data_IF_807605590971
#
_entry.id   IF_807605590971
#
_cell.length_a   1.000
_cell.length_b   1.000
_cell.length_c   1.000
_cell.angle_alpha   90.00
_cell.angle_beta   90.00
_cell.angle_gamma   90.00
#
_symmetry.space_group_name_H-M   'P 1'
#
loop_
_entity.id
_entity.type
_entity.pdbx_description
1 polymer ?
#
# COMPACT_ATOMS: atom_id res chain seq x y z
N UNK A 1 22.81 43.63 -9.31
CA UNK A 1 21.55 42.87 -8.40
C UNK A 1 22.96 43.06 -7.13
N UNK A 2 21.93 43.40 -5.80
CA UNK A 2 22.07 43.77 -4.39
C UNK A 2 21.73 42.01 -3.84
N UNK A 3 22.69 41.82 -2.93
CA UNK A 3 22.66 41.29 -2.04
C UNK A 3 21.10 41.19 -1.08
N UNK A 4 20.48 41.98 -0.63
CA UNK A 4 19.03 41.98 -0.88
C UNK A 4 18.56 41.63 -1.24
N UNK A 5 18.30 40.86 -3.09
CA UNK A 5 17.53 40.31 -3.86
C UNK A 5 17.50 38.94 -3.65
N UNK A 6 18.45 38.19 -3.26
CA UNK A 6 19.20 36.98 -2.85
C UNK A 6 18.27 36.65 -1.69
N UNK A 7 18.03 37.37 -0.66
CA UNK A 7 17.51 36.70 0.52
C UNK A 7 15.81 36.46 0.79
N UNK A 8 15.33 37.00 -0.15
CA UNK A 8 13.95 37.47 -0.71
C UNK A 8 13.83 35.53 -1.27
N UNK A 9 14.84 35.04 -1.85
CA UNK A 9 14.35 33.74 -2.72
C UNK A 9 14.45 32.73 -1.78
N UNK A 10 14.11 32.73 -0.63
CA UNK A 10 14.55 31.58 0.66
C UNK A 10 15.18 30.29 -0.07
N UNK A 11 15.86 30.14 0.32
CA UNK A 11 16.53 28.73 -0.16
C UNK A 11 16.18 27.79 -0.89
N UNK A 12 15.47 27.92 -1.92
CA UNK A 12 15.01 27.65 -2.79
C UNK A 12 16.12 26.35 -3.82
N UNK A 13 16.39 24.87 -3.74
CA UNK A 13 17.31 24.42 -4.41
C UNK A 13 17.25 24.68 -5.94
N UNK A 14 18.30 24.73 -6.86
CA UNK A 14 18.21 24.69 -8.36
C UNK A 14 17.69 24.13 -8.48
N UNK A 15 16.40 24.30 -10.16
CA UNK A 15 15.93 22.91 -10.74
C UNK A 15 16.98 21.87 -11.25
N UNK A 16 16.66 20.66 -11.10
CA UNK A 16 17.23 19.76 -11.79
C UNK A 16 17.96 19.55 -12.53
N UNK A 17 18.95 19.50 -13.26
CA UNK A 17 19.88 19.79 -14.35
C UNK A 17 19.10 18.72 -15.51
N UNK A 18 18.98 17.58 -15.12
CA UNK A 18 18.62 16.51 -15.98
C UNK A 18 17.38 16.28 -16.21
N UNK A 19 16.29 17.67 -15.76
CA UNK A 19 14.81 17.44 -16.15
C UNK A 19 14.62 17.92 -17.72
N UNK A 20 13.60 16.82 -18.08
CA UNK A 20 12.81 17.12 -19.28
C UNK A 20 12.50 18.55 -19.87
N UNK A 21 11.81 18.68 -20.93
CA UNK A 21 11.54 20.33 -21.22
C UNK A 21 10.40 20.43 -20.42
N UNK A 22 9.65 19.45 -20.42
CA UNK A 22 8.12 19.45 -19.93
C UNK A 22 7.81 19.66 -18.52
N UNK A 23 9.28 18.92 -17.46
CA UNK A 23 8.77 18.74 -16.26
C UNK A 23 9.56 20.22 -15.79
N UNK A 24 10.43 20.54 -16.75
CA UNK A 24 10.97 22.07 -16.03
C UNK A 24 10.11 23.03 -16.28
N UNK A 25 9.53 23.04 -17.24
CA UNK A 25 8.22 23.97 -17.75
C UNK A 25 7.34 24.18 -16.55
N UNK A 26 7.60 22.78 -16.24
CA UNK A 26 6.22 22.92 -15.48
C UNK A 26 6.74 23.41 -13.35
N UNK A 27 7.44 22.52 -13.15
CA UNK A 27 8.23 23.05 -12.08
C UNK A 27 8.56 24.65 -12.34
N UNK A 28 8.94 24.90 -13.10
CA UNK A 28 9.44 26.93 -13.13
C UNK A 28 8.23 27.54 -12.79
N UNK A 29 7.18 27.15 -13.46
CA UNK A 29 5.65 27.47 -13.09
C UNK A 29 5.20 27.48 -11.90
N UNK A 30 5.26 26.38 -11.13
CA UNK A 30 5.13 26.13 -9.85
C UNK A 30 5.98 26.61 -8.85
N UNK A 31 7.41 26.99 -9.18
CA UNK A 31 8.23 27.86 -8.49
C UNK A 31 7.58 29.31 -8.15
N UNK A 32 7.00 29.53 -9.63
CA UNK A 32 6.53 31.31 -9.92
C UNK A 32 5.35 31.38 -8.62
N UNK A 33 4.50 30.39 -8.64
CA UNK A 33 3.16 30.01 -7.95
C UNK A 33 3.19 30.27 -6.12
N UNK A 34 4.86 29.36 -5.74
CA UNK A 34 4.98 29.53 -4.48
C UNK A 34 5.72 29.89 -4.21
N UNK A 35 6.33 31.06 -4.49
CA UNK A 35 7.63 32.50 -4.45
C UNK A 35 6.65 33.53 -4.53
N UNK A 36 5.63 33.56 -5.15
CA UNK A 36 4.28 34.14 -4.79
C UNK A 36 3.57 34.97 -3.75
N UNK A 37 3.58 33.59 -2.87
CA UNK A 37 3.33 33.37 -1.48
C UNK A 37 4.32 33.97 -0.11
N UNK A 38 5.67 34.60 -0.54
CA UNK A 38 6.25 34.91 0.36
C UNK A 38 6.53 34.36 1.31
N UNK A 39 6.24 33.11 1.23
CA UNK A 39 6.55 31.76 2.40
C UNK A 39 7.50 31.22 2.86
N UNK A 40 8.73 30.62 3.76
CA UNK A 40 9.90 29.95 3.67
C UNK A 40 9.39 28.44 3.21
N UNK A 41 9.89 27.46 2.48
CA UNK A 41 9.62 26.27 2.49
C UNK A 41 8.99 25.08 3.76
N UNK A 42 9.82 25.44 4.63
CA UNK A 42 9.47 24.30 6.21
C UNK A 42 8.12 25.39 6.54
N UNK A 43 7.73 26.41 6.63
CA UNK A 43 6.58 27.38 6.77
C UNK A 43 5.28 26.73 6.44
N UNK A 44 5.41 26.80 4.63
CA UNK A 44 4.70 25.95 4.02
C UNK A 44 4.42 25.13 3.64
N UNK A 45 5.41 24.03 4.12
CA UNK A 45 5.06 22.25 4.41
C UNK A 45 4.33 22.36 5.38
N UNK A 46 4.89 23.07 6.32
CA UNK A 46 4.48 23.03 8.35
C UNK A 46 2.98 22.79 7.76
N UNK A 47 2.34 23.87 6.87
CA UNK A 47 0.68 24.73 6.90
C UNK A 47 -0.18 23.48 5.94
N UNK A 48 0.62 22.45 5.43
CA UNK A 48 0.24 21.98 4.17
C UNK A 48 0.41 20.23 4.80
N UNK A 49 1.19 20.12 6.06
CA UNK A 49 0.90 18.84 6.58
C UNK A 49 1.85 17.95 5.72
N UNK A 50 2.71 18.47 5.04
CA UNK A 50 3.86 18.03 4.17
C UNK A 50 5.43 18.13 4.69
N UNK A 51 6.14 17.04 4.52
CA UNK A 51 7.84 16.98 4.71
C UNK A 51 8.79 18.37 3.73
N UNK A 52 9.18 19.36 4.69
CA UNK A 52 9.78 20.08 3.82
C UNK A 52 10.35 19.60 2.52
N UNK A 53 11.18 18.87 2.31
CA UNK A 53 12.00 17.85 1.69
C UNK A 53 11.09 17.21 0.40
N UNK A 54 9.64 17.14 0.91
CA UNK A 54 8.73 16.44 -0.25
C UNK A 54 8.41 18.00 -1.66
N UNK A 55 8.00 19.03 -0.73
CA UNK A 55 7.84 20.55 -1.06
C UNK A 55 9.27 20.91 -1.94
N UNK A 56 10.55 20.59 -1.56
CA UNK A 56 11.87 20.91 -2.16
C UNK A 56 11.43 20.31 -3.52
N UNK A 57 11.30 19.03 -3.34
CA UNK A 57 11.59 18.06 -4.68
C UNK A 57 9.98 18.60 -5.83
N UNK A 58 9.03 19.42 -5.36
CA UNK A 58 8.41 19.34 -6.19
C UNK A 58 8.63 20.65 -7.23
N UNK A 59 9.39 21.40 -6.41
CA UNK A 59 10.19 22.99 -6.55
C UNK A 59 11.10 23.02 -7.50
N UNK A 60 11.40 21.66 -7.09
CA UNK A 60 12.87 21.61 -7.93
C UNK A 60 12.56 21.21 -9.68
N UNK A 61 11.68 20.13 -9.76
CA UNK A 61 10.95 19.61 -10.31
C UNK A 61 11.69 17.74 -10.55
N UNK A 62 12.24 17.56 -9.73
CA UNK A 62 12.89 15.87 -9.34
C UNK A 62 11.56 15.27 -9.13
N UNK A 63 10.20 15.38 -8.81
CA UNK A 63 9.25 14.62 -8.24
C UNK A 63 8.25 15.92 -8.93
N UNK A 64 7.29 15.13 -9.89
CA UNK A 64 5.62 16.02 -10.26
C UNK A 64 5.07 16.35 -9.20
N UNK A 65 4.22 17.16 -8.70
CA UNK A 65 3.47 17.75 -7.93
C UNK A 65 2.24 17.31 -7.73
N UNK A 66 1.20 16.23 -7.19
CA UNK A 66 0.05 16.03 -7.38
C UNK A 66 -0.82 17.28 -7.32
N UNK A 67 -1.75 17.19 -8.81
CA UNK A 67 -2.68 18.40 -8.74
C UNK A 67 -3.29 18.86 -8.19
N UNK A 68 -3.61 17.65 -6.85
CA UNK A 68 -4.78 18.52 -5.82
C UNK A 68 -3.48 19.72 -4.95
N UNK A 69 -2.05 19.35 -4.63
CA UNK A 69 -1.09 20.43 -3.69
C UNK A 69 -1.13 21.21 -4.92
N UNK A 70 -1.26 21.46 -6.52
CA UNK A 70 -1.53 22.43 -7.48
C UNK A 70 -2.84 23.65 -6.91
N UNK A 71 -3.77 23.02 -6.67
CA UNK A 71 -5.44 23.53 -6.80
C UNK A 71 -4.61 23.97 -5.41
N UNK A 72 -4.37 22.97 -3.99
CA UNK A 72 -4.07 24.09 -2.82
C UNK A 72 -3.20 25.42 -2.68
N UNK A 73 -2.26 24.97 -3.60
CA UNK A 73 -1.30 25.95 -3.72
C UNK A 73 -1.88 27.06 -4.01
N UNK A 74 -2.95 27.19 -5.20
CA UNK A 74 -3.50 28.16 -5.94
C UNK A 74 -4.54 29.02 -5.25
N UNK A 75 -5.68 28.21 -4.07
CA UNK A 75 -6.16 28.66 -3.46
C UNK A 75 -5.43 29.29 -2.23
N UNK A 76 -4.29 28.87 -2.04
CA UNK A 76 -3.68 29.83 -0.99
C UNK A 76 -3.19 31.37 -1.18
N UNK A 77 -2.83 30.82 -2.50
CA UNK A 77 -2.37 32.25 -2.96
C UNK A 77 -3.51 33.17 -3.61
N UNK A 78 -4.92 33.06 -3.91
CA UNK A 78 -5.62 33.85 -4.45
C UNK A 78 -6.16 33.92 -2.79
N UNK A 79 -6.02 33.67 -1.61
CA UNK A 79 -6.59 33.87 0.19
C UNK A 79 -5.27 35.15 0.24
N UNK A 80 -4.02 35.01 0.19
CA UNK A 80 -2.93 35.96 0.41
C UNK A 80 -2.84 37.04 -0.20
N UNK A 81 -2.99 37.12 -1.48
CA UNK A 81 -2.82 38.02 -2.36
C UNK A 81 -4.48 38.72 -3.08
N UNK A 82 -5.54 38.42 -2.83
CA UNK A 82 -6.77 38.73 -3.64
C UNK A 82 -6.71 38.60 -4.78
N UNK A 83 -5.73 37.70 -5.55
CA UNK A 83 -5.33 37.62 -6.52
C UNK A 83 -6.72 36.24 -7.76
N UNK A 84 -7.61 36.99 -8.29
CA UNK A 84 -8.49 36.37 -9.20
C UNK A 84 -7.56 35.60 -10.51
N UNK A 85 -7.41 34.46 -10.59
CA UNK A 85 -6.40 33.28 -11.31
C UNK A 85 -7.12 33.39 -12.73
N UNK A 86 -6.91 33.78 -13.08
CA UNK A 86 -7.69 33.50 -14.83
C UNK A 86 -7.99 32.29 -15.22
N UNK A 87 -9.28 31.83 -15.41
CA UNK A 87 -9.26 30.69 -16.21
C UNK A 87 -8.63 30.06 -17.06
N UNK A 88 -8.28 30.63 -17.95
CA UNK A 88 -7.18 30.73 -19.08
C UNK A 88 -5.21 29.95 -18.21
N UNK A 89 -5.10 31.07 -16.67
CA UNK A 89 -3.63 30.72 -16.55
C UNK A 89 -4.06 28.52 -15.77
N UNK A 90 -5.14 28.84 -15.45
CA UNK A 90 -5.43 27.62 -14.55
C UNK A 90 -5.26 26.69 -15.73
N UNK A 91 -6.52 26.82 -16.64
CA UNK A 91 -5.73 25.48 -17.93
C UNK A 91 -4.63 25.27 -18.70
N UNK A 92 -3.44 26.61 -18.46
CA UNK A 92 -2.75 26.40 -19.40
C UNK A 92 -1.45 25.46 -17.91
N UNK A 93 -1.79 25.85 -16.78
CA UNK A 93 -1.06 24.96 -16.02
C UNK A 93 -1.62 23.49 -15.25
N UNK A 94 -2.37 23.19 -16.00
CA UNK A 94 -2.96 21.96 -16.14
C UNK A 94 -2.56 21.16 -17.55
N UNK A 95 -2.46 22.11 -18.68
CA UNK A 95 -1.86 21.66 -19.54
C UNK A 95 -0.09 21.26 -19.46
N UNK A 96 0.40 21.78 -18.97
CA UNK A 96 1.99 22.18 -18.37
C UNK A 96 2.18 20.54 -17.90
N UNK A 97 1.00 20.33 -16.26
CA UNK A 97 1.09 19.10 -15.60
C UNK A 97 0.91 18.28 -16.45
N UNK A 98 -0.13 17.91 -17.28
CA UNK A 98 -0.49 16.84 -17.99
C UNK A 98 0.43 16.50 -18.92
N UNK A 99 1.38 17.86 -19.76
CA UNK A 99 2.42 16.96 -20.25
C UNK A 99 3.76 16.95 -19.68
N UNK A 100 4.24 17.10 -18.46
CA UNK A 100 5.19 16.71 -17.37
C UNK A 100 4.84 15.15 -16.86
N UNK A 101 3.44 15.31 -16.49
CA UNK A 101 3.29 13.59 -16.27
C UNK A 101 4.02 12.70 -17.62
N UNK A 102 3.46 13.23 -18.41
CA UNK A 102 3.36 12.13 -19.74
C UNK A 102 5.31 11.95 -20.02
N UNK A 103 5.91 12.89 -20.14
CA UNK A 103 7.47 12.99 -20.42
C UNK A 103 8.04 12.53 -19.02
N UNK A 104 7.98 12.47 -17.61
CA UNK A 104 8.39 12.19 -16.33
C UNK A 104 8.02 10.57 -16.67
N UNK A 105 9.07 9.84 -17.45
CA UNK A 105 9.16 8.05 -17.24
C UNK A 105 8.85 7.67 -15.77
N UNK A 106 7.89 6.76 -16.08
CA UNK A 106 7.41 5.27 -15.24
C UNK A 106 7.50 5.49 -13.54
N UNK A 107 8.00 5.58 -13.10
CA UNK A 107 8.82 5.76 -11.42
C UNK A 107 8.25 6.92 -10.80
N UNK A 108 7.66 7.46 -11.48
CA UNK A 108 7.07 8.90 -10.59
C UNK A 108 5.19 8.38 -10.40
N UNK A 109 5.45 7.92 -11.00
CA UNK A 109 3.25 7.43 -11.64
C UNK A 109 3.21 6.26 -10.26
N UNK A 110 4.03 5.33 -10.47
CA UNK A 110 4.11 3.77 -9.63
C UNK A 110 4.74 4.27 -7.56
N UNK A 111 5.43 5.54 -7.63
CA UNK A 111 5.74 6.03 -6.31
C UNK A 111 4.48 6.91 -5.68
N UNK A 112 3.71 7.90 -6.61
CA UNK A 112 2.46 8.13 -6.22
C UNK A 112 1.09 7.48 -5.94
N UNK A 113 1.74 6.73 -6.73
CA UNK A 113 0.54 5.45 -6.10
C UNK A 113 0.88 4.94 -5.04
N UNK A 114 2.47 4.43 -4.93
CA UNK A 114 2.23 3.67 -3.55
C UNK A 114 2.23 4.59 -2.38
N UNK A 115 2.63 6.07 -2.51
CA UNK A 115 2.32 6.72 -1.65
C UNK A 115 0.48 6.77 -1.55
N UNK A 116 0.14 7.09 -2.51
CA UNK A 116 -1.54 6.87 -1.94
C UNK A 116 -2.25 6.02 -1.52
N UNK A 117 -1.69 4.71 -1.74
CA UNK A 117 -2.19 3.38 -0.87
C UNK A 117 -1.16 3.55 0.38
N UNK A 118 -0.04 3.90 0.62
CA UNK A 118 0.32 4.44 2.04
C UNK A 118 -0.88 5.33 3.13
N UNK A 119 -1.10 6.41 2.01
CA UNK A 119 -1.77 7.49 3.08
C UNK A 119 -3.14 6.75 3.23
N UNK A 120 -4.24 5.65 2.31
CA UNK A 120 -4.88 5.05 2.16
C UNK A 120 -4.70 3.77 3.92
N UNK A 121 -3.84 3.34 4.13
CA UNK A 121 -3.35 2.19 4.92
C UNK A 121 -3.30 2.98 6.11
N UNK A 122 -2.81 4.14 6.25
CA UNK A 122 -2.64 4.94 7.41
C UNK A 122 -3.98 5.42 7.56
N UNK A 123 -4.73 5.68 6.93
CA UNK A 123 -6.11 5.98 7.62
C UNK A 123 -6.65 5.14 8.02
N UNK A 124 -6.52 3.64 7.74
CA UNK A 124 -7.39 2.71 7.73
C UNK A 124 -7.03 2.07 9.42
N UNK A 125 -5.31 2.44 9.57
CA UNK A 125 -4.72 1.78 11.00
C UNK A 125 -4.86 2.63 12.09
N UNK A 126 -5.03 4.25 11.72
CA UNK A 126 -5.69 5.10 12.39
C UNK A 126 -7.09 5.41 13.44
N UNK A 127 -7.95 4.55 12.10
CA UNK A 127 -9.43 4.11 12.67
C UNK A 127 -9.57 3.05 13.28
N UNK A 128 -8.78 1.77 12.64
CA UNK A 128 -8.82 0.49 13.49
C UNK A 128 -8.32 0.69 14.90
N UNK A 129 -7.00 1.42 14.85
CA UNK A 129 -6.52 1.87 16.52
C UNK A 129 -7.72 2.95 17.06
N UNK A 130 -8.03 3.68 17.06
CA UNK A 130 -9.31 4.78 17.25
C UNK A 130 -10.13 3.39 17.96
N UNK A 131 -10.95 2.52 17.25
CA UNK A 131 -11.69 1.65 17.35
C UNK A 131 -11.27 0.90 19.06
N UNK A 132 -9.95 0.53 18.55
CA UNK A 132 -9.33 -0.50 19.79
C UNK A 132 -9.32 0.48 21.02
N UNK A 133 -9.19 1.48 20.93
CA UNK A 133 -9.11 2.65 22.12
C UNK A 133 -10.57 2.71 22.84
N UNK A 134 -11.55 2.74 21.89
CA UNK A 134 -13.03 2.85 22.10
C UNK A 134 -13.33 1.82 22.69
N UNK A 135 -13.28 0.57 22.45
CA UNK A 135 -13.54 -0.50 22.55
C UNK A 135 -13.10 -1.11 23.93
N UNK A 136 -11.43 -0.67 24.20
CA UNK A 136 -10.80 -0.49 25.55
C UNK A 136 -11.44 0.16 26.68
N UNK A 137 -11.87 1.51 26.52
CA UNK A 137 -12.56 1.98 27.28
C UNK A 137 -14.05 1.67 27.68
N UNK A 138 -14.62 1.19 26.68
CA UNK A 138 -16.06 0.68 27.25
C UNK A 138 -15.84 -0.48 27.77
N UNK A 139 -14.69 -1.02 27.74
CA UNK A 139 -14.65 -2.71 28.66
C UNK A 139 -14.10 -2.55 30.19
N UNK A 140 -13.15 -1.29 30.11
CA UNK A 140 -13.02 -0.58 31.60
C UNK A 140 -13.83 -0.57 32.63
N UNK A 141 -14.70 0.89 31.56
CA UNK A 141 -16.23 1.47 32.19
C UNK A 141 -17.37 0.01 32.47
N UNK A 142 -17.38 -0.83 32.04
CA UNK A 142 -18.50 -1.47 32.19
C UNK A 142 -17.44 -2.70 33.31
N UNK A 143 -16.66 -2.96 33.15
CA UNK A 143 -15.96 -3.66 34.84
C UNK A 143 -15.97 -3.00 36.01
N UNK A 144 -15.30 -1.64 36.10
CA UNK A 144 -15.56 -0.77 36.48
C UNK A 144 -17.31 -0.44 37.56
N UNK A 145 -18.26 -0.96 36.04
CA UNK A 145 -19.40 -0.87 36.88
C UNK A 145 -19.79 -2.31 37.21
N UNK A 146 -19.27 -3.40 37.00
CA UNK A 146 -19.18 -4.70 37.94
C UNK A 146 -18.46 -4.26 39.82
N UNK A 147 -17.65 -4.18 39.67
CA UNK A 147 -17.02 -3.93 40.72
C UNK A 147 -17.83 -3.03 41.86
N UNK A 148 -18.31 -1.86 41.26
CA UNK A 148 -18.97 -1.17 41.92
C UNK A 148 -20.67 -1.78 42.35
N UNK A 149 -21.20 -2.67 41.59
CA UNK A 149 -22.22 -3.56 41.72
C UNK A 149 -21.93 -4.64 43.13
N UNK A 150 -20.94 -5.57 42.98
CA UNK A 150 -20.06 -6.52 43.80
C UNK A 150 -20.02 -5.64 45.32
N UNK A 151 -19.60 -4.26 44.76
CA UNK A 151 -19.63 -3.14 46.69
C UNK A 151 -20.82 -2.94 47.20
N UNK A 152 -21.88 -3.08 46.40
CA UNK A 152 -23.55 -2.33 46.86
C UNK A 152 -24.03 -4.37 47.35
N UNK A 153 -23.57 -5.47 46.63
CA UNK A 153 -24.16 -6.39 46.96
C UNK A 153 -23.42 -7.46 48.03
N UNK A 154 -22.09 -6.82 48.35
CA UNK A 154 -21.76 -7.30 49.78
C UNK A 154 -22.02 -6.02 50.62
N UNK A 155 -22.32 -5.01 50.99
CA UNK A 155 -22.80 -4.24 52.08
C UNK A 155 -23.95 -5.00 52.32
N UNK A 156 -25.00 -4.59 51.36
CA UNK A 156 -26.56 -5.72 51.34
C UNK A 156 -26.11 -7.01 52.04
N UNK A 157 -25.21 -7.69 51.86
CA UNK A 157 -25.58 -8.84 52.51
C UNK A 157 -24.94 -8.54 54.11
N UNK A 158 -24.02 -7.51 54.29
CA UNK A 158 -23.17 -7.30 55.29
C UNK A 158 -24.57 -6.98 56.26
N UNK A 159 -25.46 -6.01 55.87
CA UNK A 159 -26.82 -5.67 56.93
C UNK A 159 -27.80 -6.66 57.22
N UNK A 160 -27.64 -8.01 56.18
CA UNK A 160 -28.99 -8.60 56.34
C UNK A 160 -27.75 -9.90 57.36
N UNK A 161 -27.01 -9.97 57.74
CA UNK A 161 -26.07 -10.86 58.35
C UNK A 161 -26.22 -10.17 60.14
N UNK A 162 -26.13 -8.98 60.09
CA UNK A 162 -25.73 -8.22 61.29
C UNK A 162 -26.93 -8.48 62.60
N UNK A 163 -27.88 -8.25 62.03
CA UNK A 163 -29.46 -7.78 63.05
C UNK A 163 -30.85 -9.55 62.51
N UNK A 164 -30.90 -9.99 63.27
CA UNK A 164 -32.17 -11.03 64.00
C UNK A 164 -33.38 -10.40 64.03
N UNK A 165 -33.50 -9.04 64.37
CA UNK A 165 -34.90 -8.37 63.99
C UNK A 165 -35.11 -7.88 62.82
N UNK A 166 -33.94 -7.85 61.83
CA UNK A 166 -34.25 -7.03 60.39
C UNK A 166 -34.69 -8.17 59.46
N UNK A 167 -34.31 -9.28 60.27
CA UNK A 167 -34.85 -10.78 59.24
C UNK A 167 -36.49 -10.55 59.34
N UNK A 168 -37.27 -10.28 59.95
CA UNK A 168 -38.65 -10.03 60.24
C UNK A 168 -39.23 -9.29 59.56
N UNK A 169 -38.69 -8.53 58.72
CA UNK A 169 -39.06 -6.87 58.02
C UNK A 169 -38.44 -7.53 56.39
N UNK A 170 -37.93 -8.56 55.98
CA UNK A 170 -37.29 -8.87 54.42
C UNK A 170 -37.93 -8.91 53.62
N UNK A 171 -39.46 -9.36 53.95
CA UNK A 171 -39.99 -9.74 52.79
C UNK A 171 -40.37 -8.02 52.31
N UNK A 172 -39.84 -7.31 52.22
CA UNK A 172 -39.81 -6.09 51.35
C UNK A 172 -38.53 -5.66 50.61
N UNK A 173 -37.35 -5.83 51.06
CA UNK A 173 -35.91 -6.20 51.03
C UNK A 173 -35.53 -7.38 49.61
N UNK A 174 -36.51 -8.68 50.05
CA UNK A 174 -36.27 -9.39 48.95
C UNK A 174 -35.46 -9.50 47.73
N UNK A 175 -36.57 -8.58 47.36
CA UNK A 175 -36.10 -8.23 45.34
C UNK A 175 -34.81 -7.64 45.01
N UNK A 176 -34.13 -6.63 45.83
CA UNK A 176 -33.43 -5.62 45.74
C UNK A 176 -32.07 -6.72 45.34
N UNK A 177 -31.50 -7.48 46.29
CA UNK A 177 -30.47 -8.65 45.83
C UNK A 177 -30.59 -9.08 44.64
N UNK A 178 -31.83 -10.09 44.10
CA UNK A 178 -31.48 -10.61 42.66
C UNK A 178 -31.34 -9.80 42.01
N UNK A 179 -32.08 -8.68 41.89
CA UNK A 179 -32.13 -7.45 40.85
C UNK A 179 -30.38 -6.69 40.49
N UNK A 180 -29.72 -6.80 41.58
CA UNK A 180 -28.45 -6.53 41.49
C UNK A 180 -27.54 -7.58 40.96
N UNK A 181 -27.48 -9.32 41.38
CA UNK A 181 -27.08 -10.47 40.70
C UNK A 181 -27.47 -10.55 39.16
N UNK A 182 -28.80 -10.18 38.72
CA UNK A 182 -29.19 -10.01 37.15
C UNK A 182 -28.47 -9.06 36.73
N UNK A 183 -28.18 -7.73 37.39
CA UNK A 183 -27.63 -6.55 36.35
C UNK A 183 -26.20 -6.64 36.34
N UNK A 184 -25.54 -7.60 37.27
CA UNK A 184 -23.81 -8.08 37.26
C UNK A 184 -24.10 -9.07 36.39
N UNK A 185 -24.62 -9.69 36.23
CA UNK A 185 -24.50 -10.85 35.41
C UNK A 185 -24.92 -9.93 33.69
N UNK A 186 -25.68 -9.69 33.42
CA UNK A 186 -26.20 -9.13 32.30
C UNK A 186 -25.00 -8.49 31.97
N UNK A 187 -24.21 -7.54 32.91
CA UNK A 187 -22.66 -6.82 32.24
C UNK A 187 -21.85 -7.92 32.37
N UNK A 188 -22.00 -8.82 32.99
CA UNK A 188 -20.14 -10.25 32.92
C UNK A 188 -20.69 -10.71 31.62
N UNK A 189 -21.86 -10.97 30.83
CA UNK A 189 -22.02 -10.83 29.17
C UNK A 189 -21.35 -10.01 28.70
N UNK A 190 -21.91 -9.22 28.65
CA UNK A 190 -21.46 -7.62 27.58
C UNK A 190 -19.80 -7.51 27.80
N UNK A 191 -19.41 -7.92 29.15
CA UNK A 191 -17.61 -7.60 29.49
C UNK A 191 -17.17 -8.90 28.13
N UNK A 192 -17.72 -10.34 28.20
CA UNK A 192 -17.12 -11.42 27.69
C UNK A 192 -17.56 -10.65 25.99
N UNK A 193 -18.23 -10.16 25.45
CA UNK A 193 -19.21 -9.69 24.13
C UNK A 193 -17.88 -8.70 23.69
N UNK A 194 -17.84 -7.62 24.83
CA UNK A 194 -16.61 -6.14 24.36
C UNK A 194 -15.32 -7.29 24.46
N UNK A 195 -15.20 -7.93 25.01
CA UNK A 195 -13.40 -8.66 24.83
C UNK A 195 -13.40 -9.01 23.77
N UNK A 196 -14.55 -10.34 23.25
CA UNK A 196 -14.18 -10.40 22.02
C UNK A 196 -14.03 -9.38 20.97
N UNK A 197 -14.49 -9.01 20.64
CA UNK A 197 -14.91 -7.31 19.87
C UNK A 197 -13.47 -6.48 20.08
N UNK A 198 -13.16 -6.78 21.35
CA UNK A 198 -11.70 -6.22 21.21
C UNK A 198 -10.67 -6.97 20.76
N UNK A 199 -10.37 -8.17 20.99
CA UNK A 199 -9.34 -8.93 20.34
C UNK A 199 -9.23 -9.06 18.63
N UNK A 200 -10.57 -8.44 18.71
CA UNK A 200 -10.69 -8.65 16.71
C UNK A 200 -10.31 -7.22 16.50
N UNK A 201 -10.48 -6.70 17.17
CA UNK A 201 -10.65 -4.76 16.74
C UNK A 201 -8.40 -5.04 17.04
N UNK A 202 -8.31 -5.65 17.89
CA UNK A 202 -6.60 -5.57 17.51
C UNK A 202 -6.21 -6.24 16.94
N UNK A 203 -6.04 -7.30 16.40
CA UNK A 203 -5.82 -8.10 14.85
C UNK A 203 -6.08 -7.28 13.51
N UNK A 204 -7.23 -6.55 13.75
CA UNK A 204 -7.27 -5.67 12.69
C UNK A 204 -6.36 -4.68 12.64
N UNK A 205 -5.89 -3.91 13.73
CA UNK A 205 -4.92 -2.18 14.10
C UNK A 205 -4.10 -3.17 13.70
N UNK A 206 -3.23 -4.04 13.94
CA UNK A 206 -1.90 -4.83 13.57
C UNK A 206 -1.78 -5.10 12.29
N UNK A 207 -2.62 -5.84 11.81
CA UNK A 207 -2.96 -6.27 10.22
C UNK A 207 -2.88 -4.79 9.78
N UNK A 208 -3.13 -3.45 9.88
CA UNK A 208 -2.85 -2.11 8.96
C UNK A 208 -2.02 -1.55 9.06
N UNK A 209 -1.23 -2.16 10.50
CA UNK A 209 0.02 -1.31 11.14
C UNK A 209 0.94 -1.92 9.98
N UNK A 210 0.88 -3.58 9.58
CA UNK A 210 1.41 -3.77 8.88
C UNK A 210 1.74 -3.68 7.66
N UNK A 211 0.35 -3.68 7.21
CA UNK A 211 0.34 -3.04 5.55
C UNK A 211 1.14 -2.01 5.54
N UNK A 212 0.87 -0.62 6.44
CA UNK A 212 1.38 0.69 6.18
C UNK A 212 2.82 0.36 6.26
N UNK A 213 3.55 -0.67 7.18
CA UNK A 213 4.92 -0.51 7.18
C UNK A 213 5.54 -1.40 5.66
N UNK A 214 4.91 -2.31 5.43
CA UNK A 214 5.20 -3.02 3.68
C UNK A 214 5.41 -1.88 2.78
N UNK A 215 4.44 -1.45 2.68
CA UNK A 215 3.88 0.32 1.56
C UNK A 215 5.12 0.84 1.98
N UNK A 216 5.54 1.64 3.22
CA UNK A 216 6.72 2.11 3.32
C UNK A 216 7.89 1.27 2.75
N UNK A 217 8.05 0.33 3.64
CA UNK A 217 9.55 -0.90 2.97
C UNK A 217 9.57 -0.55 1.28
N UNK A 218 8.27 -0.55 0.46
CA UNK A 218 8.04 -0.57 -0.35
C UNK A 218 8.27 0.39 -1.61
N UNK A 219 8.17 1.81 -0.88
CA UNK A 219 8.27 3.05 -0.79
C UNK A 219 9.83 3.54 -0.88
N UNK A 220 10.33 3.04 0.10
CA UNK A 220 12.06 2.93 0.28
C UNK A 220 12.57 2.30 -0.44
N UNK A 221 12.41 1.00 -1.29
CA UNK A 221 12.87 0.40 -2.16
C UNK A 221 12.38 1.25 -3.46
N UNK A 222 11.50 1.86 -3.45
CA UNK A 222 11.59 2.59 -5.08
C UNK A 222 12.68 3.77 -5.01
N UNK A 223 12.74 4.28 -4.01
CA UNK A 223 13.28 5.61 -3.55
C UNK A 223 14.62 5.55 -3.43
N UNK A 224 14.65 4.13 -3.21
CA UNK A 224 16.91 3.43 -3.17
C UNK A 224 17.37 3.00 -4.26
N UNK A 225 16.25 2.76 -5.44
CA UNK A 225 16.36 2.35 -6.99
C UNK A 225 16.11 3.79 -7.74
N UNK A 226 15.70 5.04 -7.18
CA UNK A 226 15.98 6.10 -8.09
C UNK A 226 17.54 6.95 -7.56
N UNK A 227 18.05 6.22 -5.89
CA UNK A 227 19.51 6.54 -5.99
C UNK A 227 20.26 5.84 -6.18
N UNK A 228 19.91 4.62 -6.63
CA UNK A 228 20.82 4.03 -7.15
C UNK A 228 21.50 3.88 -8.45
N UNK A 229 20.15 4.59 -9.41
CA UNK A 229 20.07 4.77 -10.80
C UNK A 229 20.63 6.17 -10.90
N UNK A 230 20.75 7.29 -9.31
CA UNK A 230 21.60 8.26 -10.04
C UNK A 230 23.17 7.94 -9.66
N UNK A 231 23.70 7.20 -8.97
CA UNK A 231 24.28 6.88 -8.58
C UNK A 231 25.36 6.00 -9.30
N UNK A 232 24.07 5.05 -10.31
CA UNK A 232 24.87 4.52 -11.35
C UNK A 232 24.30 5.07 -12.92
N UNK A 233 24.77 6.50 -12.98
CA UNK A 233 24.47 6.87 -14.64
C UNK A 233 25.98 5.31 -14.93
N UNK A 234 26.08 4.12 -15.94
CA UNK A 234 26.65 3.75 -16.62
C UNK A 234 27.15 4.68 -17.34
N UNK A 235 28.60 4.86 -17.55
CA UNK A 235 29.62 5.35 -18.42
C UNK A 235 28.86 4.87 -19.71
N UNK A 236 28.79 5.32 -20.74
CA UNK A 236 27.90 4.73 -22.04
C UNK A 236 28.06 3.39 -22.47
N UNK A 237 27.41 2.19 -21.82
CA UNK A 237 28.18 0.84 -22.22
C UNK A 237 27.30 0.78 -23.45
N UNK A 238 27.97 0.45 -24.88
CA UNK A 238 27.02 0.38 -25.87
C UNK A 238 26.05 -1.22 -25.91
N UNK A 239 24.98 -0.99 -26.41
CA UNK A 239 24.33 -2.34 -26.28
C UNK A 239 24.51 -2.91 -27.22
N UNK A 240 24.79 -4.29 -26.42
CA UNK A 240 25.31 -5.39 -27.12
C UNK A 240 24.53 -5.81 -27.44
N UNK A 241 24.69 -6.30 -29.01
CA UNK A 241 24.12 -6.96 -29.75
C UNK A 241 23.13 -7.87 -29.02
N UNK A 242 21.54 -8.44 -29.48
CA UNK A 242 21.31 -9.33 -29.66
C UNK A 242 21.87 -10.48 -29.78
N UNK A 243 21.34 -11.39 -28.37
CA UNK A 243 22.35 -12.48 -28.56
C UNK A 243 20.96 -13.63 -29.67
N UNK A 244 21.96 -14.66 -30.28
CA UNK A 244 21.14 -15.12 -31.43
C UNK A 244 20.04 -16.71 -30.90
N UNK A 245 19.57 -16.33 -29.53
CA UNK A 245 19.11 -17.61 -29.08
C UNK A 245 17.57 -17.30 -28.62
N UNK A 246 17.01 -18.36 -28.75
CA UNK A 246 15.60 -18.34 -28.53
C UNK A 246 15.19 -17.44 -27.85
N UNK A 247 14.09 -16.37 -27.55
CA UNK A 247 13.47 -15.14 -26.46
C UNK A 247 12.94 -16.46 -25.21
N UNK A 248 13.24 -15.98 -24.09
CA UNK A 248 12.61 -15.97 -23.12
C UNK A 248 11.13 -16.71 -23.21
N UNK A 249 10.69 -17.47 -22.36
CA UNK A 249 9.28 -17.88 -22.47
C UNK A 249 8.56 -17.69 -20.92
N UNK A 250 7.71 -16.46 -21.15
CA UNK A 250 6.50 -16.55 -20.16
C UNK A 250 5.38 -17.33 -20.30
N UNK A 251 5.30 -17.74 -19.16
CA UNK A 251 3.92 -18.61 -18.86
C UNK A 251 3.14 -17.47 -18.48
N UNK A 252 1.48 -17.15 -18.55
CA UNK A 252 0.61 -16.75 -18.25
C UNK A 252 -0.34 -17.76 -18.09
N UNK A 253 -0.89 -17.94 -16.64
CA UNK A 253 -1.96 -19.04 -16.60
C UNK A 253 -2.96 -17.83 -15.65
N UNK A 254 -4.62 -18.34 -16.29
CA UNK A 254 -5.75 -17.39 -15.66
C UNK A 254 -6.95 -18.00 -16.44
N UNK A 255 -7.84 -18.49 -15.65
CA UNK A 255 -9.45 -18.95 -16.11
C UNK A 255 -10.10 -17.62 -16.97
N UNK A 256 -9.65 -16.92 -16.98
CA UNK A 256 -10.38 -15.50 -17.32
C UNK A 256 -9.52 -15.07 -18.47
N UNK A 257 -9.90 -14.98 -19.73
CA UNK A 257 -9.64 -14.76 -21.08
C UNK A 257 -9.30 -13.37 -20.80
N UNK A 258 -10.30 -12.50 -20.40
CA UNK A 258 -9.90 -10.81 -19.71
C UNK A 258 -8.85 -10.52 -19.40
N UNK A 259 -8.37 -11.23 -18.13
CA UNK A 259 -7.24 -11.16 -17.58
C UNK A 259 -6.40 -11.39 -18.50
N UNK A 260 -5.96 -12.65 -19.02
CA UNK A 260 -4.82 -12.86 -20.18
C UNK A 260 -4.55 -12.00 -21.21
N UNK A 261 -6.11 -11.46 -21.44
CA UNK A 261 -5.31 -10.42 -22.76
C UNK A 261 -4.37 -8.91 -22.15
N UNK A 262 -4.97 -8.72 -20.69
CA UNK A 262 -4.43 -7.43 -19.99
C UNK A 262 -2.74 -7.97 -19.84
N UNK A 263 -2.77 -9.33 -19.27
CA UNK A 263 -1.09 -9.41 -18.78
C UNK A 263 -0.37 -9.51 -20.28
N UNK A 264 -0.81 -10.19 -21.32
CA UNK A 264 -0.18 -9.68 -22.91
C UNK A 264 0.21 -8.25 -23.24
N UNK A 265 -0.62 -7.77 -23.04
CA UNK A 265 -0.87 -6.33 -23.19
C UNK A 265 0.55 -5.59 -22.34
N UNK A 266 0.06 -5.58 -20.98
CA UNK A 266 0.84 -5.26 -19.96
C UNK A 266 2.21 -6.02 -20.35
N UNK A 267 2.71 -6.88 -21.07
CA UNK A 267 3.84 -7.75 -21.34
C UNK A 267 4.61 -7.89 -22.47
N UNK A 268 3.50 -7.33 -23.23
CA UNK A 268 3.89 -7.54 -25.07
C UNK A 268 5.16 -6.79 -25.32
N UNK A 269 6.11 -6.17 -24.52
CA UNK A 269 6.88 -5.26 -24.52
C UNK A 269 8.41 -6.21 -25.00
N UNK A 270 8.92 -5.97 -26.22
CA UNK A 270 10.40 -7.12 -26.84
C UNK A 270 11.33 -7.55 -26.41
N UNK A 271 11.33 -8.73 -25.74
CA UNK A 271 12.29 -9.28 -25.25
C UNK A 271 12.18 -10.71 -24.55
N UNK A 272 10.86 -11.42 -25.06
CA UNK A 272 10.22 -12.47 -24.11
C UNK A 272 9.18 -13.39 -25.11
N UNK A 273 9.10 -14.72 -25.09
CA UNK A 273 8.08 -14.70 -25.68
C UNK A 273 6.69 -15.04 -24.73
N UNK A 274 5.10 -14.55 -24.55
CA UNK A 274 4.81 -15.29 -24.06
C UNK A 274 3.56 -15.88 -24.48
N UNK A 275 3.22 -17.31 -23.84
CA UNK A 275 2.95 -18.28 -23.44
C UNK A 275 1.77 -17.94 -23.37
N UNK A 276 0.18 -18.88 -23.20
CA UNK A 276 -1.54 -18.01 -22.57
C UNK A 276 -1.94 -19.72 -21.98
N UNK A 277 -2.44 -19.87 -20.94
CA UNK A 277 -3.06 -21.15 -20.66
C UNK A 277 -4.33 -20.51 -19.82
N UNK A 278 -5.39 -21.35 -20.23
CA UNK A 278 -6.67 -21.34 -19.68
C UNK A 278 -7.03 -21.69 -18.43
N UNK A 279 -6.22 -22.23 -17.99
CA UNK A 279 -6.10 -23.93 -16.94
C UNK A 279 -5.11 -24.57 -16.37
N UNK A 280 -5.07 -24.53 -14.97
CA UNK A 280 -3.59 -25.65 -14.72
C UNK A 280 -3.13 -26.99 -15.00
N UNK A 281 -4.26 -27.82 -15.97
CA UNK A 281 -3.86 -29.15 -16.85
C UNK A 281 -3.50 -28.21 -18.02
N UNK A 282 -3.90 -27.02 -18.69
CA UNK A 282 -3.14 -26.31 -19.53
C UNK A 282 -1.83 -26.04 -19.57
N UNK A 283 -1.79 -25.47 -18.32
CA UNK A 283 -0.51 -24.85 -18.06
C UNK A 283 0.77 -25.98 -17.75
N UNK A 284 0.35 -27.12 -17.29
CA UNK A 284 1.09 -28.55 -17.16
C UNK A 284 0.95 -29.19 -18.28
N UNK A 285 0.67 -28.77 -19.40
CA UNK A 285 0.60 -29.43 -20.80
C UNK A 285 1.51 -28.30 -21.46
N UNK A 286 1.14 -26.76 -21.26
CA UNK A 286 2.26 -26.08 -21.85
C UNK A 286 4.25 -26.60 -21.54
N UNK A 287 3.97 -26.62 -20.28
CA UNK A 287 5.48 -27.03 -19.27
C UNK A 287 5.87 -28.26 -20.07
N UNK A 288 5.10 -29.17 -21.08
CA UNK A 288 6.33 -30.17 -21.47
C UNK A 288 7.10 -29.46 -22.72
N UNK A 289 6.80 -28.34 -22.85
CA UNK A 289 7.62 -27.83 -24.54
C UNK A 289 9.02 -28.14 -24.31
N UNK A 290 9.88 -28.72 -24.79
CA UNK A 290 11.32 -28.74 -24.68
C UNK A 290 11.87 -26.95 -24.21
N UNK A 291 11.17 -26.28 -24.70
CA UNK A 291 11.78 -24.96 -24.10
C UNK A 291 11.63 -24.73 -22.41
N UNK A 292 12.61 -24.21 -21.90
CA UNK A 292 13.00 -23.30 -20.60
C UNK A 292 12.45 -22.26 -20.26
N UNK A 293 10.85 -22.00 -19.86
CA UNK A 293 10.43 -20.78 -19.53
C UNK A 293 11.11 -19.89 -18.07
N UNK A 294 11.17 -18.87 -18.23
CA UNK A 294 12.03 -18.15 -17.41
C UNK A 294 11.24 -17.62 -16.03
N UNK A 295 9.77 -17.77 -16.50
CA UNK A 295 8.69 -17.39 -15.02
C UNK A 295 7.32 -17.64 -15.33
N UNK A 296 6.98 -18.27 -14.69
CA UNK A 296 5.60 -18.36 -14.80
C UNK A 296 4.41 -17.16 -13.64
N UNK A 297 3.51 -16.56 -14.41
CA UNK A 297 2.33 -16.12 -13.82
C UNK A 297 1.14 -16.50 -13.61
N UNK A 298 0.80 -17.60 -12.36
CA UNK A 298 -0.12 -18.00 -12.39
C UNK A 298 -1.53 -17.19 -10.81
N UNK A 299 -2.85 -17.49 -11.53
CA UNK A 299 -3.94 -16.97 -11.03
C UNK A 299 -4.22 -18.08 -9.82
N UNK A 300 -4.55 -17.89 -8.75
CA UNK A 300 -4.63 -18.70 -7.60
C UNK A 300 -6.35 -19.07 -7.67
N UNK A 301 -7.10 -18.34 -8.02
CA UNK A 301 -8.19 -18.37 -8.17
C UNK A 301 -8.92 -19.62 -9.46
N UNK A 302 -8.68 -20.41 -9.84
CA UNK A 302 -8.84 -21.15 -10.89
C UNK A 302 -9.87 -22.60 -10.60
N UNK A 303 -10.81 -23.07 -11.45
CA UNK A 303 -11.75 -23.76 -11.54
C UNK A 303 -11.58 -24.93 -11.55
N UNK A 304 -11.90 -26.21 -10.91
CA UNK A 304 -10.88 -27.43 -10.56
C UNK A 304 -9.70 -27.69 -10.41
N UNK A 305 -8.68 -27.29 -10.56
CA UNK A 305 -7.26 -27.34 -10.18
C UNK A 305 -6.91 -25.82 -9.70
N UNK A 306 -6.95 -25.44 -8.35
CA UNK A 306 -6.31 -23.92 -8.44
C UNK A 306 -5.03 -23.75 -8.59
N UNK A 307 -4.49 -22.30 -8.55
CA UNK A 307 -3.03 -21.92 -8.26
C UNK A 307 -2.10 -22.85 -7.54
N UNK A 308 -2.20 -23.42 -6.31
CA UNK A 308 -1.57 -23.97 -5.11
C UNK A 308 -1.18 -25.25 -5.57
N UNK A 309 -2.11 -25.94 -6.12
CA UNK A 309 -2.20 -26.94 -6.57
C UNK A 309 -1.43 -27.55 -7.87
N UNK A 310 -1.72 -26.74 -8.90
CA UNK A 310 -1.22 -26.55 -9.56
C UNK A 310 0.49 -26.17 -10.01
N UNK A 311 1.05 -25.35 -9.20
CA UNK A 311 2.32 -24.91 -8.22
C UNK A 311 2.70 -26.03 -8.12
N UNK A 312 1.90 -26.96 -7.17
CA UNK A 312 2.74 -27.82 -6.56
C UNK A 312 2.88 -29.29 -7.48
N UNK A 313 2.38 -29.18 -8.46
CA UNK A 313 2.55 -30.60 -10.00
C UNK A 313 3.96 -29.49 -10.19
N UNK A 314 3.77 -28.55 -10.65
CA UNK A 314 4.85 -27.44 -11.40
C UNK A 314 6.30 -28.10 -10.44
N UNK A 315 6.27 -28.02 -9.46
CA UNK A 315 7.85 -28.29 -8.43
C UNK A 315 7.99 -29.41 -8.35
N UNK A 316 7.10 -30.58 -8.71
CA UNK A 316 7.13 -31.87 -8.46
C UNK A 316 8.46 -32.42 -9.65
N UNK A 317 8.11 -32.12 -10.18
CA UNK A 317 8.91 -32.08 -11.68
C UNK A 317 10.44 -31.94 -12.05
N UNK A 318 11.19 -32.81 -12.26
CA UNK A 318 12.81 -32.30 -12.14
C UNK A 318 13.34 -31.11 -12.69
N UNK A 319 12.80 -31.11 -13.90
CA UNK A 319 12.67 -30.31 -15.38
C UNK A 319 12.21 -28.68 -14.74
N UNK A 320 10.98 -28.68 -14.38
CA UNK A 320 10.07 -27.88 -14.05
C UNK A 320 10.59 -27.17 -12.67
N UNK A 321 10.75 -27.61 -11.60
CA UNK A 321 11.11 -27.20 -10.52
C UNK A 321 11.53 -25.66 -10.09
N UNK A 322 12.91 -25.58 -10.84
CA UNK A 322 13.50 -24.30 -10.69
C UNK A 322 13.08 -23.34 -11.37
N UNK A 323 11.65 -22.98 -12.01
CA UNK A 323 11.06 -22.09 -12.77
C UNK A 323 10.64 -21.10 -11.36
N UNK A 324 10.87 -20.43 -11.54
CA UNK A 324 10.26 -19.25 -10.19
C UNK A 324 8.64 -18.89 -10.84
N UNK A 325 7.88 -18.84 -9.84
CA UNK A 325 6.23 -18.75 -9.81
C UNK A 325 6.06 -17.39 -9.09
N UNK A 326 5.03 -16.77 -9.59
CA UNK A 326 4.46 -15.57 -9.60
C UNK A 326 3.08 -15.60 -9.07
N UNK A 327 2.72 -15.85 -7.95
CA UNK A 327 1.29 -15.71 -8.15
C UNK A 327 0.22 -14.46 -7.95
N UNK A 328 -0.65 -14.26 -9.25
CA UNK A 328 -1.47 -13.56 -9.06
C UNK A 328 -2.54 -13.33 -8.53
N UNK A 329 -3.38 -12.57 -7.49
CA UNK A 329 -4.27 -13.18 -6.85
C UNK A 329 -5.22 -11.94 -5.99
N UNK A 330 -6.62 -12.07 -6.04
CA UNK A 330 -7.84 -11.43 -5.88
C UNK A 330 -7.69 -11.02 -4.42
N UNK A 331 -6.90 -11.87 -3.66
CA UNK A 331 -6.49 -12.07 -1.68
C UNK A 331 -6.17 -11.14 -1.43
N UNK A 332 -6.33 -9.81 -1.14
CA UNK A 332 -6.09 -8.92 0.33
C UNK A 332 -6.15 -9.71 1.29
N UNK A 333 -5.38 -10.18 2.19
CA UNK A 333 -5.37 -10.47 3.50
C UNK A 333 -6.12 -11.48 3.92
N UNK A 334 -5.63 -13.03 3.95
CA UNK A 334 -5.81 -14.24 4.52
C UNK A 334 -4.07 -14.89 5.07
N UNK A 335 -4.06 -14.94 6.22
CA UNK A 335 -3.10 -15.53 6.86
C UNK A 335 -2.35 -16.64 6.14
N UNK A 336 -3.22 -17.78 6.25
CA UNK A 336 -3.21 -19.04 5.50
C UNK A 336 -2.73 -19.21 4.33
N UNK A 337 -2.92 -18.19 3.19
CA UNK A 337 -2.59 -18.06 1.94
C UNK A 337 -1.26 -18.04 1.91
N UNK A 338 -0.66 -17.34 2.71
CA UNK A 338 0.92 -16.42 2.59
C UNK A 338 1.91 -17.78 2.95
N UNK A 339 1.70 -18.72 3.89
CA UNK A 339 2.04 -20.22 4.28
C UNK A 339 2.10 -20.80 3.08
N UNK A 340 0.61 -21.30 2.27
CA UNK A 340 0.62 -22.18 1.38
C UNK A 340 1.86 -21.98 0.27
N UNK A 341 1.45 -20.82 -0.48
CA UNK A 341 2.59 -20.36 -1.39
C UNK A 341 3.88 -20.30 -1.32
N UNK A 342 4.47 -20.35 -0.03
CA UNK A 342 5.78 -20.41 0.33
C UNK A 342 6.09 -21.70 0.48
N UNK A 343 5.58 -22.55 0.59
CA UNK A 343 5.38 -24.19 1.26
C UNK A 343 4.95 -24.77 -0.29
N UNK A 344 4.58 -24.12 -1.42
CA UNK A 344 4.67 -24.57 -2.90
C UNK A 344 5.41 -24.02 -3.56
N UNK A 345 6.67 -23.52 -3.03
CA UNK A 345 7.88 -23.00 -3.70
C UNK A 345 7.47 -21.49 -4.63
N UNK A 346 6.37 -20.75 -4.57
CA UNK A 346 6.43 -19.64 -5.27
C UNK A 346 7.58 -18.66 -4.99
N UNK A 347 7.91 -17.84 -5.33
CA UNK A 347 9.12 -16.85 -5.58
C UNK A 347 8.23 -15.66 -5.32
N UNK A 348 7.30 -15.16 -5.52
CA UNK A 348 6.67 -13.83 -5.20
C UNK A 348 5.25 -13.81 -5.28
N UNK A 349 4.20 -12.89 -5.23
CA UNK A 349 3.02 -12.50 -4.94
C UNK A 349 2.62 -11.02 -5.70
N UNK A 350 1.65 -11.11 -6.24
CA UNK A 350 0.96 -10.08 -7.04
C UNK A 350 -0.62 -9.67 -6.59
N UNK A 351 -0.83 -8.92 -6.32
CA UNK A 351 -2.72 -8.70 -5.65
C UNK A 351 -3.03 -7.87 -7.17
N UNK A 352 -4.76 -8.33 -7.62
CA UNK A 352 -4.72 -8.18 -8.01
C UNK A 352 -5.64 -6.63 -7.62
N UNK A 353 -6.13 -5.84 -7.98
CA UNK A 353 -5.74 -5.51 -9.84
C UNK A 353 -3.94 -5.21 -9.66
N UNK A 354 -3.64 -5.50 -11.19
CA UNK A 354 -2.49 -6.23 -11.37
C UNK A 354 -1.66 -4.45 -11.47
N UNK A 355 -0.85 -4.31 -10.92
CA UNK A 355 -0.09 -3.30 -11.14
C UNK A 355 1.09 -3.13 -12.46
N UNK A 356 0.75 -2.48 -13.58
CA UNK A 356 1.20 -3.12 -14.61
C UNK A 356 2.92 -2.65 -14.64
N UNK A 357 3.13 -1.90 -13.60
CA UNK A 357 4.77 -1.86 -13.62
C UNK A 357 5.40 -2.88 -12.88
N UNK A 358 4.66 -3.00 -11.43
CA UNK A 358 5.50 -3.96 -10.94
C UNK A 358 4.89 -5.49 -11.38
N UNK A 359 4.25 -5.43 -12.38
CA UNK A 359 4.16 -6.75 -13.18
C UNK A 359 5.38 -7.22 -13.96
N UNK A 360 5.77 -6.20 -14.87
CA UNK A 360 7.18 -5.65 -15.47
C UNK A 360 8.23 -5.85 -15.25
N UNK A 361 8.37 -5.23 -13.94
CA UNK A 361 9.83 -5.09 -13.35
C UNK A 361 9.69 -6.91 -12.87
N UNK A 362 8.87 -7.34 -11.82
CA UNK A 362 9.08 -8.58 -11.56
C UNK A 362 9.25 -9.98 -12.75
N UNK A 363 8.72 -9.52 -13.66
CA UNK A 363 9.21 -10.23 -14.90
C UNK A 363 10.47 -9.93 -15.84
N UNK A 364 10.77 -8.88 -15.59
CA UNK A 364 12.36 -8.68 -16.35
C UNK A 364 13.69 -8.80 -15.45
N UNK A 365 13.15 -9.17 -14.00
CA UNK A 365 14.48 -9.53 -13.34
C UNK A 365 14.58 -10.90 -13.31
N UNK A 366 13.30 -11.96 -13.80
CA UNK A 366 13.12 -13.26 -14.05
C UNK A 366 13.38 -13.49 -15.17
N UNK A 367 13.53 -12.82 -17.02
CA UNK A 367 13.78 -13.17 -17.92
C UNK A 367 15.10 -12.71 -17.93
N UNK A 368 16.35 -11.79 -16.95
CA UNK A 368 17.61 -11.25 -17.43
C UNK A 368 18.36 -12.45 -16.42
N UNK A 369 17.37 -13.00 -15.67
CA UNK A 369 18.01 -14.01 -14.78
C UNK A 369 17.89 -15.22 -15.49
N UNK A 370 17.32 -15.77 -16.07
CA UNK A 370 17.31 -16.79 -17.63
C UNK A 370 18.39 -16.63 -18.44
N UNK A 371 18.28 -15.46 -18.84
CA UNK A 371 19.38 -15.60 -20.17
C UNK A 371 20.71 -15.88 -19.70
N UNK A 372 21.54 -15.33 -18.38
CA UNK A 372 22.48 -15.35 -17.35
C UNK A 372 22.41 -16.94 -17.50
N UNK A 373 21.41 -17.38 -16.55
CA UNK A 373 21.82 -18.92 -16.30
C UNK A 373 22.02 -19.69 -18.39
N UNK A 374 21.11 -19.41 -18.86
CA UNK A 374 21.32 -19.82 -19.89
C UNK A 374 22.81 -20.06 -20.86
N UNK A 375 23.24 -18.76 -20.60
CA UNK A 375 24.71 -18.29 -20.58
C UNK A 375 25.91 -18.88 -20.11
N UNK A 376 25.75 -19.56 -18.90
CA UNK A 376 26.40 -19.89 -17.94
C UNK A 376 26.20 -21.52 -18.08
N UNK A 377 25.65 -22.28 -19.04
CA UNK A 377 25.77 -23.66 -19.09
C UNK A 377 25.69 -24.09 -20.28
#
# INVERSE_FOLDING_TARGET
MTAAEADRRGGLQPLDPELNRECREFAEALRGLFLGLGVSVRRYASRCYLNPGTLSRYLAGSRIAPWEFVEELLRNLADDHAVRLDEQARAHLQHQHRAALRTSASIGRAVQQLEGQLHAADREARQAGAREEQLDHALDDTRQSIADLEGRLNRLEADLGGDPAAQRNAEGHSAAGPALLAERDALAVEVARLSEELDLARQHAALAEARCALLERQLLLVEQQQGADAAAAPPARTVTRPDPGPPPKVLLVDDRPENLLVLEAVLGLHGHELVSAASGPDALRALLDPDDYAVILLDVQMPGMDGYETAAHIKRRARTRDIPIIFVTAIGSDPDHSMRGYAAGAVDFIPKPVDPWALRAKVAVFVELHRERRHRR
#
